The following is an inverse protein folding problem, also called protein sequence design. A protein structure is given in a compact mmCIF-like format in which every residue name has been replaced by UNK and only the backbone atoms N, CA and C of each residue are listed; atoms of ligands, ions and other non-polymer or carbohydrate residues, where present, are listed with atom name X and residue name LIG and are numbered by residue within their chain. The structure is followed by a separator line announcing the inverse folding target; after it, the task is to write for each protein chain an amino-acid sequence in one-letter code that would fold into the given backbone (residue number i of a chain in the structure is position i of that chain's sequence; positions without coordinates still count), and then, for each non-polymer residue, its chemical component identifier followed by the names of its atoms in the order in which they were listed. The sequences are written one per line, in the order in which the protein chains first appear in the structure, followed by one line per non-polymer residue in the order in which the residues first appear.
data_IF_294396195534
#
_entry.id   IF_294396195534
#
_cell.length_a   1.000
_cell.length_b   1.000
_cell.length_c   1.000
_cell.angle_alpha   90.00
_cell.angle_beta   90.00
_cell.angle_gamma   90.00
#
_symmetry.space_group_name_H-M   'P 1'
#
loop_
_entity.id
_entity.type
_entity.pdbx_description
1 polymer ?
#
# COMPACT_ATOMS: atom_id res chain seq x y z
N UNK A 1 -35.17 7.67 -22.89
CA UNK A 1 -34.62 7.76 -21.47
C UNK A 1 -33.52 8.49 -21.88
N UNK A 2 -33.60 8.98 -20.06
CA UNK A 2 -32.49 10.04 -20.04
C UNK A 2 -31.27 8.98 -18.93
N UNK A 3 -30.29 8.63 -19.67
CA UNK A 3 -29.40 7.74 -18.57
C UNK A 3 -28.73 8.68 -17.74
N UNK A 4 -28.67 10.13 -17.94
CA UNK A 4 -27.93 10.61 -16.94
C UNK A 4 -29.07 11.04 -16.09
N UNK A 5 -30.33 11.39 -15.93
CA UNK A 5 -31.20 11.53 -14.55
C UNK A 5 -31.26 9.93 -13.92
N UNK A 6 -31.27 8.71 -14.75
CA UNK A 6 -31.37 7.78 -14.11
C UNK A 6 -29.86 7.12 -12.96
N UNK A 7 -28.92 7.51 -13.37
CA UNK A 7 -27.55 7.75 -12.81
C UNK A 7 -27.49 8.65 -11.44
N UNK A 8 -28.01 10.25 -12.05
CA UNK A 8 -28.53 10.45 -11.03
C UNK A 8 -29.33 10.25 -9.51
N UNK A 9 -30.05 9.98 -10.22
CA UNK A 9 -31.17 9.02 -8.79
C UNK A 9 -31.04 7.26 -8.26
N UNK A 10 -29.83 7.22 -8.87
CA UNK A 10 -29.42 5.77 -8.73
C UNK A 10 -28.72 5.79 -6.78
N UNK A 11 -29.03 4.50 -6.11
CA UNK A 11 -29.33 4.62 -4.86
C UNK A 11 -28.14 3.41 -4.27
N UNK A 12 -28.40 2.38 -4.82
CA UNK A 12 -27.73 1.55 -5.11
C UNK A 12 -26.23 0.68 -5.88
N UNK A 13 -25.77 0.14 -5.09
CA UNK A 13 -24.91 -0.60 -6.00
C UNK A 13 -24.75 -1.68 -6.86
N UNK A 14 -25.73 -2.33 -7.19
CA UNK A 14 -26.04 -3.16 -8.08
C UNK A 14 -27.32 -2.77 -9.24
N UNK A 15 -27.84 -1.31 -9.01
CA UNK A 15 -28.16 -0.39 -10.15
C UNK A 15 -27.12 0.25 -10.83
N UNK A 16 -25.98 0.70 -10.01
CA UNK A 16 -24.92 1.28 -10.35
C UNK A 16 -24.14 0.35 -11.56
N UNK A 17 -23.95 -0.62 -11.24
CA UNK A 17 -23.10 -1.72 -11.84
C UNK A 17 -23.61 -2.27 -13.29
N UNK A 18 -25.28 -1.90 -13.46
CA UNK A 18 -26.08 -2.29 -14.38
C UNK A 18 -25.88 -0.57 -15.40
N UNK A 19 -25.61 -0.03 -14.95
CA UNK A 19 -25.86 1.58 -15.30
C UNK A 19 -24.47 1.68 -16.12
N UNK A 20 -23.10 1.33 -15.99
CA UNK A 20 -21.91 1.69 -15.98
C UNK A 20 -22.17 0.55 -17.23
N UNK A 21 -22.47 -0.87 -17.16
CA UNK A 21 -22.97 -2.13 -18.70
C UNK A 21 -23.26 -1.13 -19.45
N UNK A 22 -24.36 -0.23 -19.47
CA UNK A 22 -25.02 0.31 -20.17
C UNK A 22 -24.38 1.61 -20.88
N UNK A 23 -23.83 1.85 -20.12
CA UNK A 23 -23.28 2.94 -20.61
C UNK A 23 -21.46 2.53 -21.54
N UNK A 24 -21.11 1.57 -21.14
CA UNK A 24 -20.01 0.93 -21.42
C UNK A 24 -20.12 0.13 -22.77
N UNK A 25 -21.46 -0.26 -23.08
CA UNK A 25 -22.14 -0.86 -24.51
C UNK A 25 -22.27 0.57 -25.47
N UNK A 26 -23.00 1.51 -24.96
CA UNK A 26 -22.89 2.41 -25.63
C UNK A 26 -21.41 3.35 -26.36
N UNK A 27 -20.27 3.61 -25.81
CA UNK A 27 -19.27 3.72 -25.64
C UNK A 27 -18.67 2.42 -27.27
N UNK A 28 -19.07 1.25 -27.06
CA UNK A 28 -18.34 -0.23 -27.82
C UNK A 28 -19.46 0.87 -29.23
N UNK A 29 -20.70 1.25 -29.39
CA UNK A 29 -21.46 1.49 -30.24
C UNK A 29 -20.95 2.70 -30.86
N UNK A 30 -19.78 3.75 -30.53
CA UNK A 30 -19.20 4.80 -31.21
C UNK A 30 -17.60 4.51 -31.63
N UNK A 31 -17.35 3.40 -31.82
CA UNK A 31 -16.20 2.85 -32.78
C UNK A 31 -16.79 2.05 -33.76
N UNK A 32 -18.33 2.13 -33.95
CA UNK A 32 -19.06 1.88 -35.21
C UNK A 32 -18.29 3.06 -36.48
N UNK A 33 -19.56 2.75 -37.37
CA UNK A 33 -19.14 3.49 -38.81
C UNK A 33 -20.37 4.86 -39.01
N UNK A 34 -20.49 5.42 -37.57
CA UNK A 34 -21.18 7.27 -37.57
C UNK A 34 -20.23 8.26 -38.19
N UNK A 35 -21.78 9.00 -38.40
CA UNK A 35 -21.03 10.39 -39.34
C UNK A 35 -20.42 11.19 -37.98
N UNK A 36 -19.53 12.00 -38.31
CA UNK A 36 -18.34 12.63 -37.67
C UNK A 36 -19.33 13.40 -36.43
N UNK A 37 -20.06 14.17 -36.42
CA UNK A 37 -21.36 14.96 -35.94
C UNK A 37 -21.99 14.34 -34.79
N UNK A 38 -22.48 13.12 -34.81
CA UNK A 38 -23.32 11.68 -34.13
C UNK A 38 -22.45 11.21 -32.89
N UNK A 39 -20.95 10.81 -34.21
CA UNK A 39 -20.15 10.53 -33.06
C UNK A 39 -19.51 11.68 -31.90
N UNK A 40 -19.54 12.80 -31.98
CA UNK A 40 -19.47 13.85 -30.98
C UNK A 40 -20.38 14.30 -30.16
N UNK A 41 -21.25 14.13 -30.65
CA UNK A 41 -22.77 13.89 -30.25
C UNK A 41 -22.96 13.23 -29.26
N UNK A 42 -22.38 11.81 -29.34
CA UNK A 42 -22.87 10.20 -28.63
C UNK A 42 -21.25 10.45 -27.51
N UNK A 43 -20.13 11.20 -27.95
CA UNK A 43 -18.77 11.18 -26.99
C UNK A 43 -19.50 11.84 -25.91
N UNK A 44 -19.70 13.03 -26.32
CA UNK A 44 -20.07 14.15 -25.03
C UNK A 44 -21.06 13.55 -24.14
N UNK A 45 -22.29 12.88 -24.79
CA UNK A 45 -23.17 11.78 -23.79
C UNK A 45 -22.71 11.46 -23.22
N UNK A 46 -21.67 10.49 -23.30
CA UNK A 46 -20.36 9.58 -22.84
C UNK A 46 -20.20 9.82 -21.84
N UNK A 47 -19.29 11.02 -21.86
CA UNK A 47 -18.27 11.63 -20.83
C UNK A 47 -19.31 12.37 -19.48
N UNK A 48 -20.59 12.90 -20.29
CA UNK A 48 -21.60 13.00 -19.21
C UNK A 48 -22.30 12.01 -18.42
N UNK A 49 -22.71 10.89 -18.98
CA UNK A 49 -22.67 10.01 -18.22
C UNK A 49 -21.59 9.35 -17.00
N UNK A 50 -20.25 9.16 -17.74
CA UNK A 50 -19.54 8.84 -16.75
C UNK A 50 -19.39 9.74 -15.57
N UNK A 51 -19.12 11.14 -15.87
CA UNK A 51 -19.33 11.96 -14.43
C UNK A 51 -20.55 11.97 -13.73
N UNK A 52 -21.30 11.50 -14.24
CA UNK A 52 -22.66 10.95 -13.58
C UNK A 52 -22.64 9.74 -12.30
N UNK A 53 -22.05 9.06 -13.27
CA UNK A 53 -21.36 7.59 -12.74
C UNK A 53 -20.27 8.19 -11.73
N UNK A 54 -19.37 8.76 -11.36
CA UNK A 54 -18.48 9.01 -10.65
C UNK A 54 -18.83 9.94 -9.66
N UNK A 55 -19.46 10.75 -9.63
CA UNK A 55 -20.09 11.48 -8.84
C UNK A 55 -21.36 10.90 -7.98
N UNK A 56 -22.09 9.34 -8.96
CA UNK A 56 -22.73 8.23 -8.01
C UNK A 56 -22.46 7.34 -7.22
N UNK A 57 -21.08 6.75 -7.70
CA UNK A 57 -20.13 6.38 -6.66
C UNK A 57 -19.63 6.74 -5.78
N UNK A 58 -19.37 7.71 -5.68
CA UNK A 58 -19.05 9.19 -4.67
C UNK A 58 -20.03 9.01 -3.55
N UNK A 59 -21.21 8.89 -4.11
CA UNK A 59 -22.43 9.24 -3.39
C UNK A 59 -22.87 8.25 -2.38
N UNK A 60 -22.43 6.76 -3.47
CA UNK A 60 -23.04 5.22 -2.80
C UNK A 60 -21.64 4.78 -1.98
N UNK A 61 -20.61 5.11 -2.47
CA UNK A 61 -19.66 4.78 -1.43
C UNK A 61 -19.12 5.65 -0.41
N UNK A 62 -19.91 7.14 -0.36
CA UNK A 62 -19.31 7.53 1.05
C UNK A 62 -19.32 6.92 2.09
N UNK A 63 -20.03 5.62 2.49
CA UNK A 63 -20.00 4.98 3.86
C UNK A 63 -18.82 4.03 3.95
N UNK A 64 -17.18 3.93 3.23
CA UNK A 64 -16.37 3.34 3.57
C UNK A 64 -15.50 3.69 4.36
N UNK A 65 -15.97 5.39 5.26
CA UNK A 65 -14.78 6.28 5.66
C UNK A 65 -15.55 6.81 7.10
N UNK A 66 -16.78 5.69 7.33
CA UNK A 66 -17.20 6.50 8.62
C UNK A 66 -16.94 6.03 9.55
N UNK A 67 -16.29 6.22 10.74
CA UNK A 67 -16.07 5.94 11.85
C UNK A 67 -17.08 5.82 12.76
N UNK A 68 -17.91 4.64 12.87
CA UNK A 68 -18.75 4.92 14.02
C UNK A 68 -17.87 4.88 15.18
N UNK A 69 -18.66 5.74 15.42
CA UNK A 69 -18.13 6.21 16.97
C UNK A 69 -17.46 7.63 17.73
N UNK A 70 -17.28 8.11 18.39
CA UNK A 70 -17.32 9.29 18.67
C UNK A 70 -15.11 9.53 18.50
N UNK A 71 -14.57 10.68 17.64
CA UNK A 71 -13.09 10.30 17.12
C UNK A 71 -12.52 10.33 18.66
N UNK A 72 -12.03 8.70 18.44
CA UNK A 72 -10.65 8.71 19.90
C UNK A 72 -9.91 9.08 19.25
N UNK A 73 -9.53 10.21 20.31
CA UNK A 73 -8.11 11.29 20.30
C UNK A 73 -7.28 10.26 20.03
N UNK A 74 -5.98 10.26 19.93
CA UNK A 74 -4.95 9.37 19.55
C UNK A 74 -4.46 9.34 20.83
N UNK A 75 -4.77 7.45 21.52
CA UNK A 75 -4.93 7.11 22.74
C UNK A 75 -3.08 7.43 22.92
N UNK A 76 -3.20 8.55 23.49
CA UNK A 76 -1.53 8.59 24.82
C UNK A 76 -1.25 7.11 25.53
N UNK A 77 -0.76 6.46 24.71
CA UNK A 77 -0.55 5.40 25.17
C UNK A 77 -0.59 4.72 26.39
N UNK A 78 -1.70 4.56 27.21
CA UNK A 78 -2.36 4.11 28.32
C UNK A 78 -1.27 2.72 27.94
N UNK A 79 -0.13 2.14 28.46
CA UNK A 79 0.62 1.04 28.44
C UNK A 79 -0.77 -0.12 29.40
N UNK A 80 -1.13 -0.81 27.94
CA UNK A 80 -2.11 -1.99 28.22
C UNK A 80 -1.68 -2.94 27.51
N UNK A 81 -1.55 -4.10 28.63
CA UNK A 81 -0.60 -4.72 28.58
C UNK A 81 -0.78 -6.04 27.63
N UNK A 82 0.30 -5.99 26.21
CA UNK A 82 0.41 -6.71 25.66
C UNK A 82 -0.20 -8.09 26.12
N UNK A 83 -0.82 -8.50 26.08
CA UNK A 83 -0.82 -10.42 26.42
C UNK A 83 0.55 -10.66 26.37
N UNK A 84 0.70 -11.55 27.17
CA UNK A 84 2.35 -11.68 27.51
C UNK A 84 2.24 -13.55 27.21
N UNK A 85 2.55 -13.10 25.68
CA UNK A 85 3.52 -13.97 25.01
C UNK A 85 4.86 -13.87 25.11
N UNK A 86 5.18 -14.57 26.43
CA UNK A 86 6.24 -14.78 27.00
C UNK A 86 7.39 -14.65 26.66
N UNK A 87 8.13 -13.81 26.38
CA UNK A 87 9.81 -13.34 26.15
C UNK A 87 10.44 -13.86 24.84
N UNK A 88 9.79 -12.73 24.45
CA UNK A 88 10.48 -12.05 22.82
C UNK A 88 11.50 -10.76 23.61
N UNK A 89 12.26 -11.05 24.08
CA UNK A 89 12.93 -9.98 24.30
C UNK A 89 14.10 -9.61 22.89
N UNK A 90 13.25 -8.93 21.91
CA UNK A 90 13.49 -8.63 20.30
C UNK A 90 14.66 -7.53 20.84
N UNK A 91 16.28 -8.49 21.26
CA UNK A 91 17.70 -7.75 21.37
C UNK A 91 17.21 -6.83 19.84
N UNK A 92 17.49 -5.15 20.40
CA UNK A 92 17.83 -4.38 19.04
C UNK A 92 19.11 -3.87 19.68
N UNK A 93 19.79 -4.53 18.68
CA UNK A 93 21.44 -3.87 18.50
C UNK A 93 21.92 -3.15 17.65
N UNK A 94 22.70 -1.88 18.09
CA UNK A 94 22.76 -1.32 17.08
C UNK A 94 24.41 -0.65 16.97
N UNK A 95 25.11 -1.07 16.02
CA UNK A 95 25.90 -1.38 15.26
C UNK A 95 27.06 0.00 14.55
N UNK A 96 27.57 0.55 14.94
CA UNK A 96 28.07 2.12 14.49
C UNK A 96 29.06 1.67 13.04
N UNK A 97 29.78 0.87 13.36
CA UNK A 97 30.66 0.50 12.40
C UNK A 97 30.96 -1.01 12.01
N UNK A 98 31.23 -1.18 10.97
CA UNK A 98 31.90 -2.57 10.54
C UNK A 98 33.36 -2.23 9.49
N UNK A 99 34.13 -2.64 9.68
CA UNK A 99 35.33 -2.49 9.01
C UNK A 99 36.52 -3.66 8.51
N UNK A 100 36.53 -3.74 7.11
CA UNK A 100 37.78 -4.88 7.18
C UNK A 100 37.96 -6.44 7.87
N UNK A 101 36.24 -6.47 7.85
CA UNK A 101 35.78 -7.97 8.89
C UNK A 101 34.54 -8.75 8.08
N UNK A 102 34.86 -9.94 8.11
CA UNK A 102 34.07 -11.31 7.86
C UNK A 102 33.69 -11.85 9.59
N UNK A 103 32.29 -11.16 9.40
CA UNK A 103 31.09 -11.73 10.53
C UNK A 103 30.10 -12.41 10.53
N UNK A 104 29.82 -13.17 10.56
CA UNK A 104 28.60 -13.77 11.55
C UNK A 104 27.52 -12.96 12.16
N UNK A 105 26.79 -12.25 11.60
CA UNK A 105 25.63 -11.44 11.50
C UNK A 105 24.56 -11.99 12.86
N UNK A 106 24.85 -13.33 12.98
CA UNK A 106 23.82 -14.09 14.13
C UNK A 106 24.36 -14.44 15.34
N UNK A 107 25.95 -13.85 15.25
CA UNK A 107 26.91 -14.10 16.53
C UNK A 107 26.72 -12.70 17.06
N UNK A 108 26.52 -11.71 16.27
CA UNK A 108 26.93 -10.12 16.31
C UNK A 108 25.83 -9.65 17.28
N UNK A 109 24.49 -9.93 16.73
CA UNK A 109 23.24 -8.94 16.65
C UNK A 109 22.49 -9.65 17.30
N UNK A 110 22.04 -11.05 16.87
CA UNK A 110 21.23 -12.08 17.40
C UNK A 110 19.41 -11.87 16.49
N UNK A 111 18.70 -12.75 17.01
CA UNK A 111 17.56 -12.49 16.61
C UNK A 111 16.55 -11.83 16.80
N UNK A 112 16.82 -10.35 16.11
CA UNK A 112 16.14 -9.62 16.53
C UNK A 112 16.26 -7.87 15.41
N UNK A 113 16.18 -6.74 15.56
CA UNK A 113 16.07 -5.91 15.00
C UNK A 113 17.62 -5.76 15.01
N UNK A 114 18.29 -4.90 13.60
CA UNK A 114 19.42 -4.68 13.83
C UNK A 114 20.01 -3.21 13.12
N UNK A 115 20.26 -2.58 13.47
CA UNK A 115 20.95 -1.17 12.43
C UNK A 115 22.15 -1.14 12.22
N UNK A 116 22.64 -1.29 11.23
CA UNK A 116 24.58 -1.01 11.18
C UNK A 116 24.27 0.60 10.13
N UNK A 117 24.99 1.17 10.84
CA UNK A 117 25.43 2.80 9.95
C UNK A 117 26.27 2.41 8.83
N UNK A 118 27.75 2.07 9.21
CA UNK A 118 28.34 2.07 8.31
C UNK A 118 29.13 0.88 8.17
N UNK A 119 29.23 -0.04 6.70
CA UNK A 119 30.19 -1.52 6.20
C UNK A 119 30.68 -0.60 5.38
N UNK A 120 32.47 -1.46 5.75
CA UNK A 120 33.39 -0.81 5.18
C UNK A 120 34.03 -2.40 4.78
N UNK A 121 34.54 -2.54 3.25
CA UNK A 121 35.64 -3.75 2.68
C UNK A 121 35.17 -4.61 3.39
N UNK A 122 33.90 -5.22 3.99
CA UNK A 122 33.82 -6.46 4.85
C UNK A 122 32.46 -7.56 4.07
N UNK A 123 32.42 -8.74 4.77
CA UNK A 123 32.06 -9.59 4.29
C UNK A 123 30.83 -9.84 5.27
N UNK A 124 29.58 -9.96 5.38
CA UNK A 124 28.53 -10.13 6.36
C UNK A 124 27.67 -11.11 6.25
N UNK A 125 26.91 -12.07 6.56
CA UNK A 125 25.91 -12.65 6.14
C UNK A 125 25.35 -13.11 7.74
N UNK A 126 24.09 -13.83 7.38
CA UNK A 126 23.46 -14.61 8.55
C UNK A 126 22.78 -15.98 7.33
N UNK A 127 22.81 -17.01 8.82
CA UNK A 127 22.40 -18.25 8.17
C UNK A 127 21.07 -18.55 8.60
N UNK A 128 20.58 -17.88 9.76
CA UNK A 128 19.39 -17.77 10.16
C UNK A 128 18.37 -17.13 9.83
N UNK A 129 17.11 -17.79 9.56
CA UNK A 129 16.05 -16.27 9.05
C UNK A 129 16.04 -15.66 10.41
N UNK A 130 15.70 -14.30 10.13
CA UNK A 130 15.80 -13.22 11.61
C UNK A 130 14.15 -12.85 11.54
N UNK A 131 13.60 -12.80 12.71
CA UNK A 131 11.92 -12.54 12.52
C UNK A 131 12.16 -10.41 12.46
N UNK A 132 13.22 -10.00 12.68
CA UNK A 132 13.40 -8.50 13.14
C UNK A 132 13.87 -7.93 11.91
N UNK A 133 13.59 -6.41 11.89
CA UNK A 133 14.00 -5.59 10.33
C UNK A 133 15.17 -5.19 10.68
N UNK A 134 16.25 -4.71 9.41
CA UNK A 134 17.23 -4.81 9.19
C UNK A 134 17.33 -3.53 8.87
N UNK A 135 18.27 -2.59 8.76
CA UNK A 135 18.51 -0.97 8.87
C UNK A 135 19.89 -1.08 8.76
N UNK A 136 20.13 -0.78 7.21
CA UNK A 136 21.72 -0.39 6.57
C UNK A 136 22.25 0.94 6.23
N UNK A 137 23.16 1.63 6.41
CA UNK A 137 22.97 2.67 6.04
C UNK A 137 23.93 3.63 5.29
N UNK A 138 24.96 3.11 5.35
CA UNK A 138 26.73 3.42 4.46
C UNK A 138 27.49 1.82 4.19
N UNK A 139 26.91 1.12 3.06
CA UNK A 139 27.74 0.21 3.10
C UNK A 139 28.69 0.76 1.76
N UNK A 140 29.93 0.20 2.04
CA UNK A 140 30.89 0.29 0.26
C UNK A 140 31.75 -0.88 0.59
N UNK A 141 32.24 -0.86 -1.01
CA UNK A 141 33.06 -2.17 -1.01
C UNK A 141 33.23 -3.61 -0.46
N UNK A 142 31.63 -3.84 -0.07
CA UNK A 142 30.98 -4.84 0.77
C UNK A 142 30.60 -5.67 0.51
N UNK A 143 30.50 -7.11 1.01
CA UNK A 143 29.40 -8.44 0.51
C UNK A 143 28.64 -8.24 1.46
N UNK A 144 26.94 -8.37 1.32
CA UNK A 144 26.30 -8.57 2.34
C UNK A 144 25.31 -9.59 2.08
N UNK A 145 25.02 -10.63 2.60
CA UNK A 145 23.78 -11.19 2.46
C UNK A 145 22.89 -11.86 3.71
N UNK A 146 21.71 -11.20 3.38
CA UNK A 146 20.87 -11.30 4.84
C UNK A 146 18.98 -11.91 4.14
N UNK A 147 18.85 -12.61 5.65
CA UNK A 147 18.50 -13.71 5.70
C UNK A 147 17.04 -13.08 6.53
N UNK A 148 15.90 -12.05 6.05
CA UNK A 148 14.82 -11.75 7.16
C UNK A 148 13.66 -12.13 7.25
N UNK A 149 13.09 -12.03 7.27
CA UNK A 149 11.41 -11.75 7.49
C UNK A 149 10.64 -10.80 7.34
N UNK A 150 11.37 -9.60 7.87
CA UNK A 150 11.24 -8.23 8.21
C UNK A 150 11.37 -7.52 7.59
N UNK A 151 10.99 -5.88 7.55
CA UNK A 151 11.75 -4.69 6.06
C UNK A 151 13.20 -4.57 6.62
N UNK A 152 13.72 -4.77 5.29
CA UNK A 152 15.41 -4.31 4.78
C UNK A 152 14.83 -3.17 4.47
N UNK A 153 15.68 -2.56 5.11
CA UNK A 153 16.07 -0.70 5.02
C UNK A 153 17.37 -0.47 4.67
N UNK A 154 17.79 -0.29 3.25
CA UNK A 154 19.03 0.07 2.76
C UNK A 154 18.54 1.35 2.44
N UNK A 155 19.34 2.89 2.97
CA UNK A 155 20.23 3.93 2.83
C UNK A 155 21.62 3.85 2.05
N UNK A 156 21.78 4.50 0.87
CA UNK A 156 23.17 4.43 0.17
C UNK A 156 23.72 5.79 0.39
#
# INVERSE_FOLDING_TARGET
MDLVQQINNCEDNAELDELKKQVSVLNQATYGELPSFERKKLYSSIQEANKAIEAADNRINVDYFRFEGEPQPPSILKQQEVKKSSNLNVVSKQVSQIKNQTLDLDELLGAGHANINTIESSKISNKKIWPGSVRLENARDSTITLNTTGLLWLVT
#
